data_IF_969154103406
#
_entry.id   IF_969154103406
#
_cell.length_a   1.000
_cell.length_b   1.000
_cell.length_c   1.000
_cell.angle_alpha   90.00
_cell.angle_beta   90.00
_cell.angle_gamma   90.00
#
_symmetry.space_group_name_H-M   'P 1'
#
loop_
_entity.id
_entity.type
_entity.pdbx_description
1 polymer ?
#
# COMPACT_ATOMS: atom_id res chain seq x y z
N UNK A 1 10.18 12.42 -21.83
CA UNK A 1 9.17 12.24 -21.92
C UNK A 1 8.57 11.58 -20.45
N UNK A 2 7.22 11.72 -20.41
CA UNK A 2 6.40 11.48 -19.13
C UNK A 2 6.52 10.27 -18.38
N UNK A 3 7.16 10.13 -17.48
CA UNK A 3 7.36 8.92 -16.64
C UNK A 3 6.65 8.00 -16.19
N UNK A 4 6.51 7.10 -16.90
CA UNK A 4 5.45 5.51 -16.29
C UNK A 4 5.58 5.43 -15.29
N UNK A 5 4.13 5.26 -14.21
CA UNK A 5 3.63 4.94 -13.40
C UNK A 5 2.95 4.17 -12.94
N UNK A 6 3.78 3.02 -11.80
CA UNK A 6 2.69 1.48 -11.72
C UNK A 6 1.87 1.77 -10.45
N UNK A 7 0.59 1.70 -10.37
CA UNK A 7 -0.23 1.96 -9.50
C UNK A 7 -0.70 0.28 -8.78
N UNK A 8 -1.43 0.36 -7.87
CA UNK A 8 -1.38 -0.98 -6.70
C UNK A 8 -3.24 -0.57 -6.64
N UNK A 9 -3.73 -0.33 -7.14
CA UNK A 9 -5.40 -0.32 -8.13
C UNK A 9 -6.34 0.34 -6.87
N UNK A 10 -5.11 0.49 -5.33
CA UNK A 10 -5.81 1.47 -4.46
C UNK A 10 -6.00 2.96 -4.17
N UNK A 11 -6.80 3.67 -4.79
CA UNK A 11 -6.22 5.63 -5.23
C UNK A 11 -5.63 5.68 -4.02
N UNK A 12 -6.10 5.39 -2.71
CA UNK A 12 -5.47 5.79 -1.61
C UNK A 12 -4.00 5.37 -1.11
N UNK A 13 -3.73 4.27 -1.39
CA UNK A 13 -2.39 3.76 -1.10
C UNK A 13 -1.61 4.50 -2.51
N UNK A 14 -2.08 4.83 -3.50
CA UNK A 14 -1.25 5.27 -4.74
C UNK A 14 -1.06 6.55 -4.45
N UNK A 15 -2.22 7.62 -4.04
CA UNK A 15 -1.36 8.86 -3.62
C UNK A 15 -0.59 8.85 -2.04
N UNK A 16 -0.63 7.73 -1.33
CA UNK A 16 0.61 7.75 -0.48
C UNK A 16 1.89 7.59 -1.18
N UNK A 17 2.23 6.82 -1.98
CA UNK A 17 3.00 6.24 -2.55
C UNK A 17 3.60 7.44 -3.48
N UNK A 18 3.02 8.06 -3.90
CA UNK A 18 2.91 8.85 -5.28
C UNK A 18 3.79 10.29 -4.84
N UNK A 19 3.36 10.86 -3.42
CA UNK A 19 4.24 11.86 -3.04
C UNK A 19 3.69 13.39 -3.30
N UNK A 20 3.43 13.27 -4.88
CA UNK A 20 3.28 14.77 -4.90
C UNK A 20 1.23 15.07 -5.78
N UNK A 21 0.68 16.05 -5.80
CA UNK A 21 -0.37 16.33 -6.70
C UNK A 21 -0.32 15.54 -8.03
N UNK A 22 -1.70 15.60 -8.17
CA UNK A 22 -1.70 14.48 -9.45
C UNK A 22 -0.96 13.63 -10.04
N UNK A 23 0.26 13.05 -8.84
CA UNK A 23 0.73 11.68 -9.07
C UNK A 23 1.27 10.45 -8.02
N UNK A 24 0.35 9.53 -8.70
CA UNK A 24 0.12 8.04 -8.01
C UNK A 24 1.05 6.92 -8.77
N UNK A 25 1.18 6.20 -7.58
CA UNK A 25 2.04 5.12 -7.87
C UNK A 25 2.96 5.47 -7.57
N UNK A 26 3.96 4.25 -7.89
CA UNK A 26 5.05 4.07 -7.65
C UNK A 26 6.42 4.21 -9.47
N UNK A 27 7.38 4.92 -9.84
CA UNK A 27 7.87 6.13 -10.76
C UNK A 27 8.28 4.41 -11.44
N UNK A 28 8.37 4.29 -13.29
CA UNK A 28 9.39 3.77 -13.94
C UNK A 28 10.88 4.40 -13.66
N UNK A 29 12.05 3.18 -13.74
CA UNK A 29 13.39 3.60 -13.93
C UNK A 29 13.86 3.59 -12.64
N UNK A 30 13.04 2.73 -11.45
CA UNK A 30 13.46 3.20 -10.54
C UNK A 30 13.55 1.97 -9.26
N UNK A 31 13.79 1.20 -8.05
CA UNK A 31 14.04 0.22 -7.18
C UNK A 31 12.95 1.02 -5.97
N UNK A 32 11.99 -0.33 -5.76
CA UNK A 32 11.37 -0.14 -4.13
C UNK A 32 11.79 -1.00 -3.43
N UNK A 33 11.56 -1.08 -1.96
CA UNK A 33 11.16 -1.96 -1.40
C UNK A 33 10.13 -1.95 -0.47
N UNK A 34 9.24 -3.28 -0.37
CA UNK A 34 8.25 -3.66 0.54
C UNK A 34 8.81 -4.35 1.39
N UNK A 35 8.80 -3.47 2.82
CA UNK A 35 9.15 -3.97 4.56
C UNK A 35 8.28 -4.65 5.25
N UNK A 36 8.08 -5.58 5.71
CA UNK A 36 7.09 -5.86 6.45
C UNK A 36 6.91 -7.67 7.55
N UNK A 37 6.20 -7.40 8.31
CA UNK A 37 6.24 -8.71 9.33
C UNK A 37 5.61 -9.88 8.44
N UNK A 38 5.99 -11.06 8.90
CA UNK A 38 5.47 -12.73 8.29
C UNK A 38 3.91 -12.02 8.45
N UNK A 39 3.14 -11.89 7.00
CA UNK A 39 1.56 -12.23 6.46
C UNK A 39 1.27 -10.51 6.51
N UNK A 40 2.10 -9.96 6.26
CA UNK A 40 1.56 -8.33 6.23
C UNK A 40 1.23 -7.76 5.00
N UNK A 41 1.23 -8.63 3.71
CA UNK A 41 0.37 -8.77 2.52
C UNK A 41 1.65 -8.05 1.26
N UNK A 42 3.04 -8.55 1.70
CA UNK A 42 4.48 -7.99 0.73
C UNK A 42 4.09 -8.70 -0.86
N UNK A 43 4.30 -9.78 -0.40
CA UNK A 43 3.84 -10.74 -2.11
C UNK A 43 2.38 -10.33 -2.19
N UNK A 44 1.41 -10.56 -2.08
CA UNK A 44 0.34 -9.80 -2.16
C UNK A 44 -0.18 -8.76 -2.68
N UNK A 45 0.33 -7.32 -2.11
CA UNK A 45 0.89 -6.21 -3.11
C UNK A 45 1.66 -6.06 -3.95
N UNK A 46 2.68 -6.86 -4.36
CA UNK A 46 3.25 -7.13 -5.71
C UNK A 46 2.65 -7.77 -6.40
N UNK A 47 1.61 -8.71 -6.28
CA UNK A 47 0.47 -9.16 -7.28
C UNK A 47 -0.28 -8.49 -7.85
N UNK A 48 -0.41 -7.35 -6.60
CA UNK A 48 -1.41 -6.53 -7.15
C UNK A 48 -1.04 -5.34 -8.08
N UNK A 49 0.10 -4.87 -8.19
CA UNK A 49 0.52 -4.05 -8.89
C UNK A 49 1.23 -4.51 -9.95
N UNK A 50 1.33 -6.06 -10.35
CA UNK A 50 1.72 -6.36 -11.68
C UNK A 50 -0.12 -6.84 -11.95
N UNK A 51 -0.87 -6.84 -11.77
CA UNK A 51 -2.06 -7.28 -11.98
C UNK A 51 -2.67 -5.94 -12.35
N UNK A 52 -2.78 -4.92 -11.68
CA UNK A 52 -3.10 -3.64 -12.39
C UNK A 52 -1.75 -3.77 -13.11
N UNK A 53 -0.95 -3.27 -13.50
CA UNK A 53 -0.14 -2.93 -15.16
C UNK A 53 -0.47 -3.83 -15.81
N UNK A 54 -1.15 -5.20 -15.43
CA UNK A 54 -1.48 -6.01 -16.83
C UNK A 54 -2.95 -5.45 -17.33
N UNK A 55 -3.83 -5.18 -16.37
CA UNK A 55 -4.98 -4.86 -16.87
C UNK A 55 -5.24 -3.70 -17.49
N UNK A 56 -4.43 -2.82 -17.13
CA UNK A 56 -4.51 -1.35 -18.08
C UNK A 56 -3.25 -0.42 -18.61
N UNK A 57 -1.92 -1.73 -18.87
CA UNK A 57 -1.23 -1.53 -20.15
C UNK A 57 -1.74 -2.41 -21.30
N UNK A 58 -0.84 -1.54 -22.52
CA UNK A 58 -1.11 -2.64 -23.68
C UNK A 58 -0.14 -3.59 -23.08
N UNK A 59 -1.08 -5.12 -22.92
CA UNK A 59 -0.63 -6.53 -22.77
C UNK A 59 1.23 -6.63 -23.68
N UNK A 60 0.75 -6.35 -24.99
CA UNK A 60 1.93 -6.66 -26.10
C UNK A 60 3.06 -5.71 -25.37
N UNK A 61 2.76 -5.03 -24.84
CA UNK A 61 4.11 -4.01 -24.07
C UNK A 61 4.37 -4.10 -22.68
N UNK A 62 3.29 -4.88 -21.76
CA UNK A 62 3.74 -4.83 -20.71
C UNK A 62 4.75 -6.34 -20.10
N UNK A 63 5.53 -6.23 -19.50
CA UNK A 63 6.32 -7.56 -18.91
C UNK A 63 6.68 -8.02 -17.89
N UNK A 64 6.52 -8.67 -16.91
CA UNK A 64 6.87 -8.76 -15.74
C UNK A 64 7.84 -10.22 -15.54
N UNK A 65 8.38 -10.10 -14.55
CA UNK A 65 9.34 -11.64 -13.85
C UNK A 65 8.86 -11.12 -12.53
N UNK A 66 8.79 -12.22 -11.58
CA UNK A 66 8.89 -12.62 -10.67
C UNK A 66 9.47 -13.50 -10.07
N UNK A 67 10.60 -13.28 -9.99
CA UNK A 67 11.86 -14.13 -8.87
C UNK A 67 11.62 -14.48 -7.36
N UNK A 68 10.93 -16.05 -7.11
CA UNK A 68 10.44 -16.16 -5.88
C UNK A 68 11.83 -17.12 -5.37
N UNK A 69 12.85 -16.10 -4.78
CA UNK A 69 13.55 -16.85 -4.07
C UNK A 69 13.48 -17.65 -2.79
N UNK A 70 12.07 -17.42 -2.23
CA UNK A 70 11.94 -18.34 -1.69
C UNK A 70 11.20 -19.71 -1.63
N UNK A 71 11.00 -19.79 -2.71
CA UNK A 71 10.16 -21.17 -3.55
C UNK A 71 9.01 -21.66 -3.39
N UNK A 72 8.44 -20.65 -2.44
CA UNK A 72 6.63 -20.56 -1.58
C UNK A 72 6.11 -19.99 -2.44
N UNK A 73 6.06 -19.90 -3.43
CA UNK A 73 4.93 -19.14 -3.87
C UNK A 73 3.71 -19.98 -4.41
N UNK A 74 2.34 -19.80 -3.96
CA UNK A 74 1.27 -20.53 -3.99
C UNK A 74 0.01 -19.84 -4.50
N UNK A 75 -0.16 -18.58 -4.83
CA UNK A 75 -1.16 -18.07 -4.99
C UNK A 75 -1.74 -18.53 -6.33
N UNK A 76 -2.87 -18.54 -6.66
CA UNK A 76 -3.80 -18.83 -7.42
C UNK A 76 -3.97 -17.90 -7.79
N UNK A 77 -3.67 -16.90 -8.70
CA UNK A 77 -3.64 -15.21 -9.06
C UNK A 77 -4.63 -15.44 -10.71
N UNK A 78 -4.53 -16.97 -10.97
CA UNK A 78 -5.59 -16.97 -12.58
C UNK A 78 -6.81 -16.43 -11.80
N UNK A 79 -7.68 -17.32 -11.38
CA UNK A 79 -8.90 -17.12 -10.42
C UNK A 79 -8.85 -15.53 -9.57
N UNK A 80 -8.22 -15.09 -9.30
CA UNK A 80 -8.01 -13.32 -8.60
C UNK A 80 -8.10 -13.09 -9.70
N UNK A 81 -7.41 -12.70 -10.93
CA UNK A 81 -6.51 -11.49 -11.65
C UNK A 81 -7.37 -11.72 -13.38
N UNK A 82 -7.75 -12.99 -13.73
CA UNK A 82 -7.49 -13.51 -14.69
C UNK A 82 -6.69 -14.04 -15.51
N UNK A 83 -5.20 -14.23 -14.92
CA UNK A 83 -4.40 -14.53 -15.68
C UNK A 83 -2.97 -15.45 -14.72
N UNK A 84 -2.51 -15.87 -14.83
CA UNK A 84 -1.06 -16.10 -13.69
C UNK A 84 0.03 -15.92 -14.37
N UNK A 85 0.76 -14.83 -12.55
CA UNK A 85 1.82 -14.35 -12.72
C UNK A 85 2.94 -15.10 -12.24
N UNK A 86 2.86 -16.09 -12.10
CA UNK A 86 3.90 -16.90 -12.03
C UNK A 86 4.24 -17.88 -13.22
N UNK A 87 4.99 -18.14 -14.31
CA UNK A 87 5.21 -18.54 -15.14
C UNK A 87 5.32 -20.34 -14.69
N UNK A 88 5.41 -21.35 -16.52
CA UNK A 88 5.34 -22.35 -15.84
C UNK A 88 7.05 -22.65 -15.89
N UNK A 89 8.16 -22.10 -16.03
CA UNK A 89 9.46 -21.99 -15.47
C UNK A 89 9.74 -21.10 -14.92
N UNK A 90 9.84 -20.44 -13.47
CA UNK A 90 10.02 -19.47 -13.11
C UNK A 90 11.66 -19.45 -12.61
N UNK A 91 12.07 -17.93 -12.82
CA UNK A 91 12.94 -17.67 -12.31
C UNK A 91 13.52 -17.59 -10.72
N UNK A 92 14.02 -18.86 -10.15
CA UNK A 92 14.84 -18.51 -8.84
C UNK A 92 16.07 -18.44 -8.32
N UNK A 93 16.17 -17.10 -8.05
CA UNK A 93 17.63 -16.49 -7.42
C UNK A 93 18.00 -17.18 -6.50
N UNK A 94 19.05 -17.38 -6.87
CA UNK A 94 19.63 -18.17 -4.99
C UNK A 94 20.48 -17.43 -4.78
N UNK A 95 21.62 -16.67 -5.59
CA UNK A 95 22.56 -15.52 -4.88
C UNK A 95 21.77 -13.87 -5.41
N UNK A 96 22.51 -13.01 -4.77
CA UNK A 96 22.38 -11.71 -5.10
C UNK A 96 22.96 -11.13 -6.27
N UNK A 97 24.21 -11.92 -6.56
CA UNK A 97 25.01 -11.78 -7.99
C UNK A 97 23.78 -12.49 -8.88
N UNK A 98 23.22 -13.67 -8.83
CA UNK A 98 22.58 -14.28 -9.89
C UNK A 98 21.73 -13.19 -9.93
N UNK A 99 20.61 -12.75 -8.73
CA UNK A 99 19.40 -11.86 -9.25
C UNK A 99 19.90 -10.63 -9.70
N UNK A 100 20.69 -10.17 -9.23
CA UNK A 100 21.79 -8.83 -10.50
C UNK A 100 21.28 -9.25 -11.69
N UNK A 101 22.17 -9.84 -12.59
CA UNK A 101 22.19 -11.01 -13.67
C UNK A 101 20.59 -10.59 -14.57
N UNK A 102 19.55 -11.66 -13.84
CA UNK A 102 18.54 -11.88 -13.53
C UNK A 102 17.35 -10.12 -14.21
N UNK A 103 17.94 -9.33 -13.27
CA UNK A 103 17.31 -8.21 -13.78
C UNK A 103 17.89 -7.54 -14.55
N UNK A 104 19.08 -7.27 -14.70
CA UNK A 104 20.00 -6.65 -15.32
C UNK A 104 19.29 -6.77 -17.18
N UNK A 105 19.30 -8.54 -17.32
CA UNK A 105 19.05 -9.20 -18.20
C UNK A 105 17.82 -9.10 -18.93
N UNK A 106 16.83 -8.95 -17.87
CA UNK A 106 15.12 -8.43 -18.22
C UNK A 106 15.14 -7.20 -18.72
N UNK A 107 16.10 -6.02 -17.66
CA UNK A 107 16.01 -4.86 -17.95
C UNK A 107 16.73 -4.62 -19.84
N UNK A 108 17.59 -5.22 -19.73
CA UNK A 108 18.30 -4.90 -21.55
C UNK A 108 17.07 -5.61 -22.54
N UNK A 109 16.39 -7.03 -21.96
CA UNK A 109 15.10 -7.03 -23.02
C UNK A 109 14.01 -6.66 -23.29
N UNK A 110 13.44 -5.40 -22.59
CA UNK A 110 12.86 -4.30 -22.89
C UNK A 110 13.21 -3.35 -23.59
N UNK A 111 12.23 -3.49 -24.86
CA UNK A 111 12.50 -2.60 -26.05
C UNK A 111 11.84 -1.07 -26.10
N UNK A 112 12.13 -0.10 -26.53
CA UNK A 112 11.58 0.77 -26.90
C UNK A 112 10.67 1.57 -25.97
N UNK A 113 9.05 1.39 -26.09
CA UNK A 113 7.75 1.62 -25.66
C UNK A 113 7.52 0.56 -24.63
N UNK A 114 8.11 -0.59 -24.07
CA UNK A 114 7.85 -1.18 -23.29
C UNK A 114 7.40 -0.89 -22.12
N UNK A 115 7.10 -1.58 -20.98
CA UNK A 115 6.97 -1.78 -19.81
C UNK A 115 7.07 -2.83 -18.99
N UNK A 116 8.07 -2.67 -17.97
CA UNK A 116 8.24 -3.93 -17.21
C UNK A 116 7.95 -3.86 -15.69
N UNK A 117 7.88 -5.00 -14.76
CA UNK A 117 7.97 -4.96 -13.62
C UNK A 117 8.74 -6.17 -12.99
N UNK A 118 9.92 -5.92 -12.60
CA UNK A 118 10.82 -7.45 -11.56
C UNK A 118 10.09 -7.38 -10.33
N UNK A 119 9.63 -8.55 -9.73
CA UNK A 119 9.45 -8.76 -8.17
C UNK A 119 10.58 -9.61 -8.07
N UNK A 120 11.20 -9.21 -6.79
CA UNK A 120 12.33 -10.23 -5.69
C UNK A 120 11.90 -10.36 -4.97
N UNK A 121 11.51 -11.90 -4.93
CA UNK A 121 10.47 -12.22 -3.25
C UNK A 121 11.55 -13.23 -2.73
N UNK A 122 12.59 -13.21 -1.68
CA UNK A 122 12.40 -11.69 -0.92
C UNK A 122 14.52 -11.79 -1.26
N UNK A 123 14.56 -10.49 -0.89
CA UNK A 123 15.94 -10.42 -0.83
C UNK A 123 16.90 -11.22 0.76
N UNK A 124 16.13 -11.29 1.44
CA UNK A 124 16.41 -12.24 2.46
C UNK A 124 16.29 -13.54 2.33
N UNK A 125 16.14 -14.33 1.32
CA UNK A 125 16.56 -15.64 1.13
C UNK A 125 17.75 -15.98 0.57
N UNK A 126 18.04 -14.89 -0.45
CA UNK A 126 19.50 -15.06 -1.12
C UNK A 126 20.68 -14.66 -0.77
N UNK A 127 21.77 -15.59 -0.75
CA UNK A 127 23.06 -15.87 0.02
C UNK A 127 23.92 -15.15 -1.45
N UNK A 128 25.24 -15.12 -0.58
CA UNK A 128 26.14 -14.15 -1.58
C UNK A 128 27.15 -15.95 -2.53
N UNK A 129 27.38 -14.96 -3.58
CA UNK A 129 28.79 -16.59 -4.50
C UNK A 129 29.54 -16.81 -3.53
N UNK A 130 29.89 -16.10 -2.57
CA UNK A 130 31.27 -15.93 -1.49
C UNK A 130 30.73 -17.00 -0.47
N UNK A 131 29.32 -16.68 0.16
CA UNK A 131 28.69 -17.92 0.83
C UNK A 131 28.49 -18.94 0.90
N UNK A 132 28.52 -19.40 -0.78
CA UNK A 132 27.69 -20.38 -1.59
C UNK A 132 29.05 -21.26 -1.72
N UNK A 133 30.10 -20.56 -2.35
CA UNK A 133 31.81 -21.54 -1.97
C UNK A 133 32.06 -22.06 -0.87
N UNK A 134 31.67 -21.22 0.09
CA UNK A 134 32.27 -21.61 1.81
C UNK A 134 31.17 -22.85 2.13
N UNK A 135 30.26 -23.00 1.73
CA UNK A 135 28.86 -24.21 1.97
C UNK A 135 29.93 -25.57 1.23
N UNK A 136 30.14 -24.83 0.20
CA UNK A 136 30.65 -26.61 -0.76
C UNK A 136 32.07 -26.76 0.26
N UNK A 137 32.91 -25.80 0.28
CA UNK A 137 34.20 -26.06 0.76
C UNK A 137 33.84 -26.63 2.39
N UNK A 138 32.32 -26.59 2.75
CA UNK A 138 32.50 -27.22 4.20
C UNK A 138 31.88 -28.84 4.11
N UNK A 139 31.05 -29.04 3.09
CA UNK A 139 30.86 -30.33 2.60
C UNK A 139 32.06 -31.06 1.99
N UNK A 140 33.40 -30.95 1.13
CA UNK A 140 33.78 -31.27 0.94
C UNK A 140 35.02 -31.31 2.20
N UNK A 141 34.67 -30.69 2.79
CA UNK A 141 35.67 -31.17 3.99
C UNK A 141 34.88 -32.11 5.27
N UNK A 142 33.68 -32.03 5.26
CA UNK A 142 32.95 -32.69 5.91
C UNK A 142 33.26 -34.40 5.26
N UNK A 143 32.66 -34.35 4.13
CA UNK A 143 33.50 -35.83 3.69
C UNK A 143 34.49 -36.47 3.29
N UNK A 144 35.37 -35.85 3.90
CA UNK A 144 36.89 -35.99 3.85
C UNK A 144 37.11 -36.24 5.34
N UNK A 145 36.39 -36.15 6.45
CA UNK A 145 36.76 -36.03 7.03
C UNK A 145 37.95 -34.94 7.95
N UNK A 146 37.92 -34.09 7.48
CA UNK A 146 38.99 -32.58 7.54
C UNK A 146 37.93 -32.38 8.65
N UNK A 147 38.70 -31.01 9.40
CA UNK A 147 38.40 -29.96 10.11
C UNK A 147 38.01 -28.51 9.33
N UNK A 148 36.65 -28.77 9.43
CA UNK A 148 36.94 -26.83 8.61
C UNK A 148 37.26 -25.86 9.98
N UNK A 149 38.15 -25.22 9.03
CA UNK A 149 38.89 -23.86 9.56
C UNK A 149 37.56 -22.69 9.79
N UNK A 150 36.67 -22.34 10.82
CA UNK A 150 36.00 -21.67 11.31
C UNK A 150 36.12 -20.22 10.64
N UNK A 151 36.63 -19.69 9.55
CA UNK A 151 36.61 -18.50 9.20
C UNK A 151 35.80 -17.78 9.66
N UNK A 152 36.29 -16.25 10.01
CA UNK A 152 35.20 -15.20 10.42
C UNK A 152 34.01 -15.32 9.38
N UNK A 153 32.47 -15.08 9.90
CA UNK A 153 31.47 -14.88 8.99
C UNK A 153 31.36 -13.56 8.50
N UNK A 154 31.65 -13.84 7.17
CA UNK A 154 31.86 -12.51 6.13
C UNK A 154 31.02 -11.39 6.13
N UNK A 155 31.11 -10.11 5.92
CA UNK A 155 30.08 -9.43 5.54
C UNK A 155 30.18 -9.84 3.77
N UNK A 156 30.16 -10.31 3.39
CA UNK A 156 30.08 -10.38 1.61
C UNK A 156 29.03 -9.82 1.31
N UNK A 157 27.65 -10.82 1.64
CA UNK A 157 26.41 -10.25 1.33
C UNK A 157 26.51 -8.79 0.99
N UNK A 158 26.46 -7.75 2.27
CA UNK A 158 26.16 -6.95 2.85
C UNK A 158 27.12 -5.78 2.09
N UNK A 159 28.15 -6.11 2.11
CA UNK A 159 29.51 -5.32 1.24
C UNK A 159 28.89 -5.55 -0.36
N UNK A 160 29.07 -6.66 -0.81
CA UNK A 160 28.31 -6.86 -2.64
C UNK A 160 26.81 -5.43 -2.59
N UNK A 161 25.94 -6.04 -1.54
CA UNK A 161 24.53 -4.98 -2.08
C UNK A 161 24.66 -3.69 -1.93
N UNK A 162 25.68 -3.12 -0.65
CA UNK A 162 26.36 -1.40 -0.49
C UNK A 162 26.88 -1.04 -1.86
N UNK A 163 27.95 -1.79 -2.10
CA UNK A 163 28.85 -0.95 -3.03
C UNK A 163 28.56 -1.54 -4.57
N UNK A 164 27.86 -2.44 -4.93
CA UNK A 164 28.05 -3.47 -6.10
C UNK A 164 26.26 -3.23 -6.59
N UNK A 165 25.84 -3.85 -6.06
CA UNK A 165 24.60 -4.07 -6.44
C UNK A 165 23.67 -2.76 -6.75
N UNK A 166 23.40 -2.22 -5.51
CA UNK A 166 22.44 -1.18 -5.94
C UNK A 166 22.70 0.08 -6.46
N UNK A 167 24.15 0.65 -6.15
CA UNK A 167 24.27 1.33 -7.34
C UNK A 167 24.47 1.58 -8.63
N UNK A 168 25.11 -0.11 -9.16
CA UNK A 168 24.66 -0.65 -10.60
C UNK A 168 22.96 -0.71 -11.18
N UNK A 169 22.41 -1.55 -9.80
CA UNK A 169 21.36 -1.43 -10.56
C UNK A 169 20.28 -0.43 -10.75
N UNK A 170 20.34 0.96 -9.90
CA UNK A 170 20.01 2.00 -9.81
C UNK A 170 20.43 2.53 -11.33
N UNK A 171 21.71 2.62 -11.69
CA UNK A 171 22.32 3.24 -13.16
C UNK A 171 22.07 2.23 -14.03
N UNK A 172 21.43 0.93 -14.14
CA UNK A 172 21.12 0.28 -14.93
C UNK A 172 19.26 0.37 -15.38
N UNK A 173 18.37 0.66 -14.65
CA UNK A 173 17.38 0.85 -14.94
C UNK A 173 16.69 2.12 -14.73
N UNK A 174 17.37 3.28 -15.04
CA UNK A 174 17.06 4.95 -14.47
C UNK A 174 16.14 5.38 -15.85
N UNK A 175 16.89 4.86 -16.64
CA UNK A 175 16.07 4.95 -18.26
C UNK A 175 15.24 4.54 -19.18
N UNK A 176 14.60 3.38 -17.83
CA UNK A 176 14.21 2.23 -18.45
C UNK A 176 12.44 2.27 -18.03
N UNK A 177 11.77 1.85 -18.35
CA UNK A 177 10.18 1.97 -18.37
C UNK A 177 10.61 0.59 -17.45
N UNK A 178 11.01 0.36 -16.29
CA UNK A 178 11.01 -0.81 -15.23
C UNK A 178 10.66 -0.48 -14.15
N UNK A 179 9.90 -0.79 -13.26
CA UNK A 179 9.64 -1.24 -11.62
C UNK A 179 10.72 -2.27 -11.01
N UNK A 180 11.47 -2.73 -10.30
CA UNK A 180 12.10 -3.42 -9.70
C UNK A 180 11.27 -3.41 -8.40
N UNK A 181 10.77 -4.06 -7.79
CA UNK A 181 10.26 -4.60 -6.37
C UNK A 181 10.90 -5.45 -5.58
N UNK A 182 11.61 -5.07 -4.88
CA UNK A 182 12.64 -5.64 -4.07
C UNK A 182 11.68 -5.80 -2.50
N UNK A 183 11.52 -7.05 -1.97
CA UNK A 183 10.66 -7.42 -0.92
C UNK A 183 11.98 -7.94 0.39
N UNK A 184 11.77 -7.22 0.81
CA UNK A 184 12.65 -7.62 2.53
C UNK A 184 11.50 -8.23 4.08
N UNK A 185 12.09 -8.96 4.43
CA UNK A 185 11.42 -9.63 5.72
C UNK A 185 12.07 -8.35 7.17
N UNK A 186 11.52 -8.25 8.13
CA UNK A 186 12.04 -7.96 9.32
C UNK A 186 12.31 -8.79 10.04
N UNK A 187 13.26 -8.57 11.08
CA UNK A 187 14.20 -9.38 11.79
C UNK A 187 14.13 -8.19 13.06
N UNK A 188 13.46 -8.78 14.09
CA UNK A 188 13.93 -8.18 15.53
C UNK A 188 15.66 -8.04 15.78
N UNK A 189 16.35 -6.88 16.40
CA UNK A 189 17.50 -6.63 16.61
C UNK A 189 17.46 -7.63 18.05
N UNK A 190 18.32 -8.45 18.13
CA UNK A 190 18.47 -9.48 19.68
C UNK A 190 19.63 -8.14 20.59
N UNK A 191 19.76 -7.49 20.00
CA UNK A 191 20.72 -6.45 20.57
C UNK A 191 20.32 -5.56 21.64
N UNK A 192 19.80 -5.80 23.00
CA UNK A 192 19.67 -5.05 23.92
C UNK A 192 19.82 -3.60 24.37
N UNK A 193 20.78 -3.10 23.82
CA UNK A 193 21.51 -1.94 23.55
C UNK A 193 21.27 -1.24 21.83
N UNK A 194 20.69 -2.05 21.30
CA UNK A 194 20.12 -1.60 20.12
C UNK A 194 19.14 -0.12 19.79
N UNK A 195 19.27 1.06 19.53
CA UNK A 195 18.45 2.09 19.27
C UNK A 195 16.94 1.46 18.11
N UNK A 196 17.46 0.70 17.30
CA UNK A 196 16.76 0.20 16.07
C UNK A 196 15.79 -1.82 16.90
N UNK A 197 15.06 -1.30 16.98
CA UNK A 197 14.74 -2.81 17.55
C UNK A 197 14.07 -3.45 16.26
N UNK A 198 14.19 -3.25 14.83
CA UNK A 198 13.79 -4.21 13.37
C UNK A 198 15.05 -3.52 12.75
N UNK A 199 15.79 -5.10 12.27
CA UNK A 199 16.72 -4.57 11.28
C UNK A 199 16.18 -5.49 9.71
N UNK A 200 16.65 -5.37 9.00
CA UNK A 200 16.77 -6.14 7.70
C UNK A 200 17.57 -6.15 6.50
N UNK A 201 17.51 -7.06 5.26
CA UNK A 201 18.39 -7.43 4.51
C UNK A 201 18.82 -5.76 3.39
N UNK A 202 19.82 -5.85 3.63
CA UNK A 202 20.17 -4.55 2.23
C UNK A 202 20.69 -3.00 3.39
N UNK A 203 20.62 -3.03 4.96
CA UNK A 203 20.62 -2.55 5.91
C UNK A 203 20.57 -0.75 5.53
N UNK A 204 21.32 -0.05 5.86
CA UNK A 204 21.55 1.55 5.30
C UNK A 204 21.50 1.72 4.02
N UNK A 205 22.49 1.33 3.52
CA UNK A 205 21.79 0.92 1.76
C UNK A 205 21.01 0.92 1.35
N UNK A 206 20.54 -0.36 1.82
CA UNK A 206 18.59 -0.13 0.61
C UNK A 206 18.08 1.40 1.53
N UNK A 207 17.99 2.00 2.87
CA UNK A 207 17.00 3.27 2.45
C UNK A 207 18.10 3.95 1.98
N UNK A 208 19.65 4.16 1.04
CA UNK A 208 20.07 5.04 0.65
C UNK A 208 19.87 4.79 -0.66
N UNK A 209 19.40 3.98 -1.45
CA UNK A 209 19.23 3.94 -2.99
C UNK A 209 18.02 3.72 -3.33
N UNK A 210 16.95 2.88 -2.45
CA UNK A 210 15.90 2.57 -2.71
C UNK A 210 14.67 4.14 -3.35
N UNK A 211 13.56 4.25 -4.02
CA UNK A 211 13.48 5.35 -4.63
C UNK A 211 12.30 5.63 -3.09
N UNK A 212 11.55 4.43 -2.83
CA UNK A 212 10.50 4.55 -1.97
C UNK A 212 10.44 3.06 -0.87
N UNK A 213 10.74 3.46 0.29
CA UNK A 213 10.56 2.19 1.03
C UNK A 213 8.90 2.44 1.90
N UNK A 214 8.35 1.17 1.52
CA UNK A 214 6.89 1.02 2.14
C UNK A 214 6.87 0.24 3.00
N UNK A 215 7.04 0.51 4.18
CA UNK A 215 6.45 -0.30 5.31
C UNK A 215 5.25 -0.96 5.91
N UNK A 216 4.76 -2.37 5.84
CA UNK A 216 3.41 -2.51 5.91
C UNK A 216 3.87 -3.95 7.51
N UNK A 217 2.19 -3.21 7.93
CA UNK A 217 1.96 -3.95 9.15
C UNK A 217 0.24 -4.81 9.37
N UNK A 218 0.51 -5.50 9.48
CA UNK A 218 -0.95 -6.42 9.85
C UNK A 218 -1.43 -5.61 11.23
N UNK A 219 -2.65 -4.55 11.00
CA UNK A 219 -3.28 -3.82 12.16
C UNK A 219 -4.24 -4.49 12.70
N UNK A 220 -5.24 -5.35 11.75
CA UNK A 220 -6.51 -6.21 12.12
C UNK A 220 -6.42 -7.31 10.98
N UNK A 221 -7.15 -8.16 11.32
CA UNK A 221 -7.66 -9.44 10.81
C UNK A 221 -9.00 -9.28 10.49
N UNK A 222 -9.97 -9.22 9.50
CA UNK A 222 -11.05 -9.16 9.22
C UNK A 222 -11.97 -10.18 9.13
N UNK A 223 -12.43 -10.96 10.00
CA UNK A 223 -13.01 -11.90 10.35
C UNK A 223 -14.72 -12.12 9.61
N UNK A 224 -15.15 -13.27 9.26
CA UNK A 224 -16.69 -13.99 8.87
C UNK A 224 -16.96 -15.21 9.37
N UNK A 225 -18.11 -15.11 10.68
CA UNK A 225 -18.45 -16.68 11.33
C UNK A 225 -16.95 -17.48 11.96
N UNK A 226 -15.60 -16.18 12.57
CA UNK A 226 -14.94 -16.98 13.74
C UNK A 226 -13.61 -17.35 12.41
N UNK A 227 -13.76 -17.29 11.91
CA UNK A 227 -12.74 -17.17 10.47
C UNK A 227 -12.19 -15.44 9.37
N UNK A 228 -10.92 -16.21 9.38
CA UNK A 228 -10.44 -14.60 8.88
C UNK A 228 -10.32 -14.87 7.21
N UNK A 229 -10.73 -13.86 6.98
CA UNK A 229 -11.25 -13.90 5.62
C UNK A 229 -10.38 -12.76 4.72
N UNK A 230 -9.81 -11.81 5.60
CA UNK A 230 -8.82 -10.51 4.96
C UNK A 230 -8.07 -10.17 6.24
N UNK A 231 -7.28 -8.79 5.93
CA UNK A 231 -6.40 -8.62 6.54
C UNK A 231 -6.31 -6.92 6.50
N UNK A 232 -6.51 -5.98 7.56
CA UNK A 232 -6.26 -4.19 7.68
C UNK A 232 -4.72 -4.65 7.66
N UNK A 233 -4.20 -3.86 6.58
CA UNK A 233 -2.50 -3.62 6.73
C UNK A 233 -2.35 -1.98 6.56
N UNK A 234 -1.98 -1.87 7.93
CA UNK A 234 -1.15 -0.22 7.74
C UNK A 234 -0.17 -0.22 7.20
N UNK A 235 0.15 0.61 6.04
CA UNK A 235 1.21 1.19 5.34
C UNK A 235 1.91 2.22 5.48
N UNK A 236 2.86 2.26 5.83
CA UNK A 236 3.89 3.60 5.73
C UNK A 236 4.56 3.75 5.03
N UNK A 237 5.27 5.26 4.49
CA UNK A 237 6.02 5.58 3.51
C UNK A 237 7.22 6.16 4.47
N UNK A 238 8.79 5.07 4.89
CA UNK A 238 9.05 5.52 5.68
C UNK A 238 10.60 6.26 5.42
N UNK A 239 10.32 6.11 3.53
CA UNK A 239 11.36 6.96 3.04
C UNK A 239 11.06 7.16 1.44
N UNK A 240 11.16 8.36 0.80
CA UNK A 240 10.92 8.52 -0.24
C UNK A 240 11.82 9.43 -1.21
N UNK A 241 12.08 9.53 -2.15
CA UNK A 241 12.61 10.65 -3.07
C UNK A 241 11.72 11.76 -3.63
N UNK A 242 10.25 11.05 -3.32
CA UNK A 242 9.35 12.01 -3.54
C UNK A 242 9.26 13.36 -2.51
N UNK A 243 8.62 14.69 -2.32
CA UNK A 243 8.04 15.35 -1.58
C UNK A 243 7.85 14.70 -0.03
N UNK A 244 7.81 14.86 0.83
CA UNK A 244 7.12 14.49 1.80
C UNK A 244 7.13 13.11 2.39
N UNK A 245 7.68 12.68 2.84
CA UNK A 245 7.98 10.90 3.23
C UNK A 245 7.01 11.27 4.47
N UNK A 246 6.98 9.83 5.17
CA UNK A 246 6.12 9.22 6.00
C UNK A 246 4.64 10.11 6.06
N UNK A 247 4.10 9.38 4.75
CA UNK A 247 2.56 9.67 4.80
C UNK A 247 2.47 7.46 4.96
N UNK A 248 1.21 7.92 5.40
CA UNK A 248 0.32 6.34 6.22
C UNK A 248 -0.90 6.75 5.94
N UNK A 249 -0.98 5.10 4.91
CA UNK A 249 -2.98 4.56 5.31
C UNK A 249 -3.08 3.58 5.96
N UNK A 250 -4.32 3.40 6.08
CA UNK A 250 -4.76 1.67 6.32
C UNK A 250 -5.39 1.31 4.77
N UNK A 251 -5.48 -0.05 4.50
CA UNK A 251 -5.67 -0.43 3.29
C UNK A 251 -6.56 -1.88 3.64
N UNK A 252 -7.14 -2.72 2.97
CA UNK A 252 -7.70 -4.19 2.98
C UNK A 252 -7.03 -4.63 2.06
N UNK A 253 -6.94 -6.11 2.38
CA UNK A 253 -6.92 -6.85 1.82
C UNK A 253 -7.87 -8.00 2.21
N UNK A 254 -8.58 -8.79 0.83
CA UNK A 254 -9.53 -9.73 0.98
C UNK A 254 -8.79 -11.12 0.34
N UNK A 255 -8.57 -12.21 0.83
CA UNK A 255 -8.03 -13.73 0.74
C UNK A 255 -8.73 -13.82 -0.93
N UNK A 256 -9.55 -13.79 -1.25
CA UNK A 256 -10.46 -14.25 -2.25
C UNK A 256 -11.01 -13.25 -3.52
N UNK A 257 -10.32 -11.66 -3.37
CA UNK A 257 -10.59 -10.79 -3.94
C UNK A 257 -9.63 -10.08 -4.22
N UNK A 258 -8.49 -9.96 -3.18
CA UNK A 258 -7.49 -9.16 -3.25
C UNK A 258 -7.55 -7.71 -2.97
N UNK A 259 -6.83 -6.90 -2.94
CA UNK A 259 -6.57 -5.50 -2.57
C UNK A 259 -8.19 -4.67 -2.63
N UNK A 260 -8.56 -4.94 -1.59
CA UNK A 260 -10.38 -3.80 -1.82
C UNK A 260 -10.30 -2.27 -1.67
N UNK A 261 -10.05 -2.03 -2.76
CA UNK A 261 -9.70 -0.61 -3.43
C UNK A 261 -10.77 0.81 -3.30
N UNK A 262 -12.11 -0.46 -3.43
CA UNK A 262 -13.18 0.57 -3.21
C UNK A 262 -13.33 0.94 -1.64
N UNK A 263 -13.23 -0.32 -0.98
CA UNK A 263 -13.67 -0.19 0.40
C UNK A 263 -12.50 0.20 1.26
N UNK A 264 -11.73 -0.18 0.84
CA UNK A 264 -10.50 0.94 1.77
C UNK A 264 -10.78 2.89 1.35
N UNK A 265 -11.02 3.02 0.02
CA UNK A 265 -11.68 4.37 -0.32
C UNK A 265 -12.59 4.84 0.37
N UNK A 266 -13.38 4.03 0.62
CA UNK A 266 -14.93 4.21 1.49
C UNK A 266 -14.67 4.72 3.18
N UNK A 267 -13.94 3.99 3.48
CA UNK A 267 -13.43 3.97 4.74
C UNK A 267 -12.59 4.76 5.20
N UNK A 268 -11.23 5.79 3.86
CA UNK A 268 -10.65 6.91 4.28
C UNK A 268 -11.54 7.96 3.81
N UNK A 269 -12.86 8.18 2.73
CA UNK A 269 -13.43 9.32 2.54
C UNK A 269 -14.53 9.62 3.65
N UNK A 270 -15.11 8.34 4.52
CA UNK A 270 -16.14 8.69 5.03
C UNK A 270 -15.37 8.92 7.08
N UNK A 271 -14.87 8.28 6.70
CA UNK A 271 -13.99 8.28 8.11
C UNK A 271 -14.02 6.66 8.97
N UNK A 272 -14.16 6.29 8.29
CA UNK A 272 -14.95 4.77 9.00
C UNK A 272 -13.89 4.17 9.99
N UNK A 273 -12.48 4.43 10.28
CA UNK A 273 -11.69 3.72 10.58
C UNK A 273 -10.89 4.52 11.76
N UNK A 274 -10.70 4.10 12.82
CA UNK A 274 -10.27 4.51 13.96
C UNK A 274 -8.24 4.81 13.90
N UNK A 275 -8.02 4.96 14.54
CA UNK A 275 -6.07 5.29 14.34
C UNK A 275 -5.89 4.44 14.35
N UNK A 276 -6.17 2.67 14.98
CA UNK A 276 -5.84 1.66 15.03
C UNK A 276 -6.36 0.92 13.95
N UNK A 277 -6.57 1.44 12.74
CA UNK A 277 -7.32 0.66 11.91
C UNK A 277 -8.69 -0.39 11.83
N UNK A 278 -9.70 -0.09 13.24
CA UNK A 278 -10.61 -0.63 13.06
C UNK A 278 -11.92 0.40 13.08
N UNK A 279 -12.87 -0.61 12.81
CA UNK A 279 -13.90 0.19 11.79
C UNK A 279 -14.60 0.98 13.48
N UNK A 280 -14.46 2.07 12.70
CA UNK A 280 -15.38 2.91 14.11
C UNK A 280 -16.81 2.76 14.27
N UNK A 281 -17.15 1.65 15.21
CA UNK A 281 -18.51 1.37 15.11
C UNK A 281 -19.64 2.23 15.69
N UNK A 282 -19.36 3.62 15.74
CA UNK A 282 -20.72 4.60 15.76
C UNK A 282 -20.73 5.07 14.54
N UNK A 283 -19.88 4.98 13.19
CA UNK A 283 -19.84 5.26 11.75
C UNK A 283 -20.93 3.71 11.08
N UNK A 284 -22.13 3.79 11.59
CA UNK A 284 -22.92 2.62 11.00
C UNK A 284 -23.86 2.85 9.59
N UNK A 285 -23.96 4.43 8.98
CA UNK A 285 -24.42 4.70 7.86
C UNK A 285 -23.68 6.05 7.39
N UNK A 286 -23.84 5.89 5.72
CA UNK A 286 -23.24 6.99 5.26
C UNK A 286 -24.14 7.63 3.84
N UNK A 287 -23.77 8.38 3.82
CA UNK A 287 -24.58 9.07 2.72
C UNK A 287 -23.69 9.65 1.32
N UNK A 288 -23.95 8.98 0.28
CA UNK A 288 -22.88 9.46 -0.58
C UNK A 288 -23.23 10.48 -1.37
N UNK A 289 -24.35 11.62 -1.04
CA UNK A 289 -24.36 13.14 -1.22
C UNK A 289 -23.51 13.65 -0.53
N UNK A 290 -23.13 15.03 -0.76
CA UNK A 290 -22.09 15.57 0.17
C UNK A 290 -21.11 14.72 0.96
N UNK A 291 -20.38 15.60 1.90
CA UNK A 291 -19.06 15.07 2.70
C UNK A 291 -18.88 13.48 3.91
N UNK A 292 -20.11 13.23 3.40
CA UNK A 292 -21.05 11.74 4.06
C UNK A 292 -20.81 12.19 5.66
N UNK A 293 -20.79 13.34 6.07
CA UNK A 293 -21.33 13.34 7.66
C UNK A 293 -22.45 15.18 7.50
N UNK A 294 -23.59 14.77 7.77
CA UNK A 294 -24.19 15.71 8.25
C UNK A 294 -23.97 16.37 9.25
N UNK A 295 -23.26 18.27 8.99
CA UNK A 295 -23.01 18.94 9.87
C UNK A 295 -24.07 18.81 11.23
N UNK A 296 -23.81 18.88 12.78
CA UNK A 296 -24.57 18.99 13.82
C UNK A 296 -25.65 20.37 13.64
N UNK A 297 -25.75 21.09 13.00
CA UNK A 297 -26.33 22.58 12.49
C UNK A 297 -27.23 21.88 11.51
N UNK A 298 -27.38 20.97 10.65
CA UNK A 298 -28.22 20.62 9.73
C UNK A 298 -29.06 19.27 9.94
N UNK A 299 -28.50 18.49 11.38
CA UNK A 299 -29.51 17.39 12.31
C UNK A 299 -29.88 18.08 13.01
N UNK A 300 -30.01 19.45 14.11
CA UNK A 300 -30.50 19.95 14.77
C UNK A 300 -31.87 20.70 13.98
N UNK A 301 -31.81 21.32 12.60
CA UNK A 301 -32.39 22.14 11.92
C UNK A 301 -33.65 21.07 11.33
N UNK A 302 -32.57 19.30 11.03
CA UNK A 302 -34.04 18.49 11.15
C UNK A 302 -35.07 17.86 12.58
N UNK A 303 -34.08 18.03 13.68
CA UNK A 303 -35.26 17.65 14.37
C UNK A 303 -36.18 18.97 14.87
N UNK A 304 -35.83 19.93 14.59
CA UNK A 304 -36.70 20.92 14.62
C UNK A 304 -37.94 21.17 13.45
N UNK A 305 -37.32 21.51 12.29
CA UNK A 305 -38.28 21.33 10.95
C UNK A 305 -39.52 19.99 11.48
N UNK A 306 -39.14 18.74 12.21
CA UNK A 306 -39.79 17.69 12.34
C UNK A 306 -40.74 16.96 13.87
N UNK A 307 -40.14 18.21 14.27
CA UNK A 307 -40.75 18.45 16.07
C UNK A 307 -40.14 16.98 16.59
N UNK A 308 -39.17 16.79 16.51
CA UNK A 308 -38.46 15.86 16.83
C UNK A 308 -37.83 16.44 18.33
N UNK A 309 -37.43 17.48 18.46
CA UNK A 309 -36.30 18.04 19.64
C UNK A 309 -36.73 17.49 20.87
N UNK A 310 -37.81 17.53 21.06
CA UNK A 310 -38.40 17.25 22.78
C UNK A 310 -37.85 15.32 22.43
N UNK A 311 -38.55 14.71 21.82
CA UNK A 311 -38.51 13.01 21.21
C UNK A 311 -36.72 12.62 21.31
N UNK A 312 -36.12 13.43 21.15
CA UNK A 312 -34.92 13.51 21.22
C UNK A 312 -34.33 13.06 22.59
N UNK A 313 -34.51 14.84 23.04
CA UNK A 313 -33.96 14.84 24.16
C UNK A 313 -34.41 13.60 25.76
N UNK A 314 -35.58 13.37 25.43
CA UNK A 314 -35.96 12.18 26.34
C UNK A 314 -35.78 10.78 25.59
N UNK A 315 -35.35 10.98 24.76
CA UNK A 315 -34.29 9.44 24.37
C UNK A 315 -33.26 8.97 25.12
N UNK A 316 -32.76 7.48 24.65
CA UNK A 316 -31.56 7.25 25.14
C UNK A 316 -30.19 7.35 24.60
N UNK A 317 -30.40 7.95 23.49
CA UNK A 317 -29.01 8.88 22.94
C UNK A 317 -28.69 9.72 23.38
N UNK A 318 -30.05 10.61 24.38
CA UNK A 318 -29.48 12.14 24.34
C UNK A 318 -28.46 12.36 25.72
N UNK A 319 -27.58 12.76 26.17
CA UNK A 319 -26.77 12.58 27.15
C UNK A 319 -26.79 14.09 27.50
N UNK A 320 -27.21 14.98 27.21
CA UNK A 320 -27.29 16.70 27.75
C UNK A 320 -26.45 17.35 26.86
N UNK A 321 -26.03 16.95 25.52
CA UNK A 321 -25.22 17.20 24.75
C UNK A 321 -25.76 17.08 23.02
N UNK A 322 -25.69 18.35 22.43
CA UNK A 322 -25.97 17.78 20.84
C UNK A 322 -25.02 17.42 20.05
N UNK A 323 -24.38 16.10 19.69
CA UNK A 323 -23.90 15.31 19.68
C UNK A 323 -24.21 14.30 18.08
N UNK A 324 -23.37 14.75 16.83
CA UNK A 324 -24.36 14.40 15.43
C UNK A 324 -24.44 13.05 15.64
N UNK A 325 -23.54 12.34 16.23
CA UNK A 325 -23.45 10.79 15.83
C UNK A 325 -25.06 10.11 17.28
N UNK A 326 -25.48 10.56 17.65
CA UNK A 326 -26.24 10.53 18.55
C UNK A 326 -27.86 11.35 18.38
N UNK A 327 -27.88 11.61 17.74
CA UNK A 327 -28.93 12.21 16.84
C UNK A 327 -29.28 11.83 15.38
N UNK A 328 -28.05 11.39 14.73
CA UNK A 328 -27.70 10.29 13.73
C UNK A 328 -28.30 9.04 14.13
N UNK A 329 -28.20 8.98 15.16
CA UNK A 329 -28.44 7.21 15.73
C UNK A 329 -30.10 7.11 16.56
N UNK A 330 -30.16 8.35 16.68
CA UNK A 330 -31.73 8.85 17.42
C UNK A 330 -32.89 9.33 16.21
N UNK A 331 -32.65 9.48 14.95
CA UNK A 331 -33.22 9.54 13.76
C UNK A 331 -33.50 8.04 12.93
N UNK A 332 -32.36 7.46 13.30
CA UNK A 332 -32.27 6.17 12.23
C UNK A 332 -32.81 4.93 13.36
N UNK A 333 -33.20 5.48 14.24
CA UNK A 333 -33.90 4.39 15.80
C UNK A 333 -35.06 4.26 14.85
N UNK A 334 -35.43 4.74 14.49
CA UNK A 334 -37.67 4.46 13.89
C UNK A 334 -37.85 4.83 12.32
N UNK A 335 -38.44 3.94 11.86
CA UNK A 335 -38.60 3.96 10.81
C UNK A 335 -39.11 5.66 10.09
N UNK A 336 -40.22 5.70 10.73
CA UNK A 336 -40.71 7.39 10.21
C UNK A 336 -39.74 8.29 10.43
N UNK A 337 -38.98 8.25 11.11
CA UNK A 337 -38.03 9.78 11.07
C UNK A 337 -36.79 9.60 9.96
N UNK A 338 -36.31 7.92 9.77
CA UNK A 338 -35.50 7.82 8.61
C UNK A 338 -36.00 8.22 7.71
N UNK A 339 -37.33 7.75 7.03
CA UNK A 339 -38.30 8.06 6.01
C UNK A 339 -38.08 9.24 5.47
N UNK A 340 -38.51 10.02 6.43
CA UNK A 340 -38.29 12.01 6.51
C UNK A 340 -36.77 12.20 6.12
N UNK A 341 -35.95 11.98 6.80
CA UNK A 341 -35.35 11.88 6.64
C UNK A 341 -34.04 11.88 5.55
N UNK A 342 -34.39 10.51 4.92
CA UNK A 342 -33.71 9.99 3.59
C UNK A 342 -35.08 10.54 2.72
N UNK A 343 -35.89 10.92 2.77
CA UNK A 343 -36.65 12.21 1.76
C UNK A 343 -35.45 13.62 1.78
N UNK A 344 -35.08 13.56 3.02
CA UNK A 344 -34.84 15.68 3.16
C UNK A 344 -33.00 15.63 2.35
N UNK A 345 -32.83 14.47 2.56
CA UNK A 345 -31.25 13.88 2.51
C UNK A 345 -30.47 13.11 1.83
N UNK A 346 -31.26 12.40 1.31
CA UNK A 346 -30.86 11.15 0.40
C UNK A 346 -31.11 9.82 1.40
N UNK A 347 -30.98 8.82 0.59
CA UNK A 347 -30.87 7.64 1.51
C UNK A 347 -29.45 7.59 2.18
N UNK A 348 -29.80 6.79 3.41
CA UNK A 348 -28.82 6.22 4.28
C UNK A 348 -28.17 5.04 4.00
N UNK A 349 -26.78 4.55 3.50
CA UNK A 349 -26.14 3.05 3.76
C UNK A 349 -25.26 3.12 4.50
N UNK A 350 -25.65 1.57 4.84
CA UNK A 350 -24.36 0.75 5.40
C UNK A 350 -23.14 0.77 4.60
N UNK A 351 -21.56 0.60 5.41
CA UNK A 351 -20.55 0.69 4.55
C UNK A 351 -20.59 -0.49 3.42
N UNK A 352 -20.96 -1.58 3.78
CA UNK A 352 -21.04 -2.35 2.64
C UNK A 352 -22.23 -2.66 1.35
N UNK A 353 -23.43 -2.01 1.57
CA UNK A 353 -24.52 -1.39 1.08
C UNK A 353 -23.94 -0.04 -0.11
N UNK A 354 -23.06 0.57 0.65
CA UNK A 354 -22.43 1.56 -0.04
C UNK A 354 -21.70 1.12 -1.25
N UNK A 355 -20.72 0.08 -0.89
CA UNK A 355 -19.57 -0.82 -2.05
C UNK A 355 -20.23 -1.47 -2.99
N UNK A 356 -21.67 -2.29 -2.64
CA UNK A 356 -22.03 -2.68 -3.70
C UNK A 356 -22.78 -1.72 -4.28
N UNK A 357 -23.87 -0.86 -3.62
CA UNK A 357 -23.85 0.08 -4.67
C UNK A 357 -22.80 1.03 -5.48
N UNK A 358 -22.09 1.35 -4.78
CA UNK A 358 -20.44 2.13 -6.21
C UNK A 358 -20.62 0.92 -7.32
N UNK A 359 -19.93 -0.22 -6.61
CA UNK A 359 -19.87 -1.07 -7.83
C UNK A 359 -21.20 -1.30 -9.13
N UNK A 360 -22.51 -1.27 -8.47
CA UNK A 360 -23.47 -1.19 -9.31
C UNK A 360 -24.21 -0.20 -10.09
N UNK A 361 -23.77 1.07 -9.57
CA UNK A 361 -23.66 2.00 -10.41
C UNK A 361 -22.53 2.60 -11.29
N UNK A 362 -21.34 1.77 -11.12
CA UNK A 362 -20.31 2.67 -11.73
C UNK A 362 -19.59 3.77 -11.18
N UNK A 363 -19.35 3.97 -9.70
CA UNK A 363 -19.11 5.18 -9.61
C UNK A 363 -17.87 5.23 -8.86
N UNK A 364 -16.84 4.52 -9.15
CA UNK A 364 -15.41 4.14 -8.69
C UNK A 364 -14.58 5.22 -9.47
N UNK A 365 -14.93 6.22 -10.55
CA UNK A 365 -14.28 6.91 -11.02
C UNK A 365 -14.58 8.44 -10.37
N UNK A 366 -15.71 8.58 -9.48
CA UNK A 366 -16.62 9.40 -8.65
C UNK A 366 -15.88 9.63 -7.43
N UNK A 367 -16.03 8.35 -6.98
CA UNK A 367 -15.52 8.11 -5.65
C UNK A 367 -13.78 8.13 -5.31
N UNK A 368 -13.14 7.84 -6.49
CA UNK A 368 -11.66 8.12 -6.76
C UNK A 368 -11.36 9.40 -6.92
N UNK A 369 -12.05 10.86 -7.37
CA UNK A 369 -12.05 12.39 -7.22
C UNK A 369 -12.24 12.23 -6.22
N UNK A 370 -13.28 11.90 -5.86
CA UNK A 370 -13.46 12.53 -3.86
C UNK A 370 -12.55 12.51 -3.12
N UNK A 371 -12.48 10.91 -2.76
CA UNK A 371 -10.83 10.81 -2.22
C UNK A 371 -9.43 11.58 -2.55
N UNK A 372 -9.24 11.56 -3.67
CA UNK A 372 -8.39 13.04 -4.03
C UNK A 372 -8.67 14.17 -3.64
N UNK A 373 -9.64 14.59 -3.51
CA UNK A 373 -10.21 16.44 -3.44
C UNK A 373 -9.79 16.18 -1.70
N UNK A 374 -10.54 15.10 -1.08
CA UNK A 374 -10.13 15.10 0.61
C UNK A 374 -9.03 15.14 1.43
N UNK A 375 -7.67 13.87 0.12
CA UNK A 375 -6.69 13.55 0.12
C UNK A 375 -6.03 15.65 0.17
N UNK A 376 -6.10 15.78 -1.13
CA UNK A 376 -5.39 16.96 -1.23
C UNK A 376 -5.95 18.65 -0.33
N UNK A 377 -7.14 18.32 0.30
CA UNK A 377 -7.42 19.22 1.49
C UNK A 377 -7.07 19.05 2.27
N UNK A 378 -6.70 17.96 2.55
CA UNK A 378 -5.74 17.55 3.93
C UNK A 378 -4.42 17.71 3.76
N UNK A 379 -3.87 17.32 2.46
CA UNK A 379 -1.93 17.87 2.26
C UNK A 379 -1.98 19.37 2.47
N UNK A 380 -3.07 20.43 2.09
CA UNK A 380 -3.08 21.61 1.46
C UNK A 380 -3.11 21.92 3.45
N UNK A 381 -3.87 21.41 4.25
CA UNK A 381 -4.14 22.10 5.34
C UNK A 381 -2.58 21.63 6.36
N UNK A 382 -1.82 20.49 5.71
CA UNK A 382 -0.40 20.66 6.05
C UNK A 382 0.35 21.63 5.78
N UNK A 383 0.18 22.15 4.87
CA UNK A 383 1.02 23.53 4.40
C UNK A 383 1.73 24.73 5.82
N UNK A 384 3.15 25.22 5.72
CA UNK A 384 3.27 26.04 6.17
C UNK A 384 2.74 27.15 6.00
N UNK A 385 1.76 28.36 6.80
CA UNK A 385 1.73 29.66 6.53
C UNK A 385 2.75 30.23 6.52
N UNK A 386 4.03 29.97 6.49
CA UNK A 386 4.79 30.80 6.01
C UNK A 386 4.79 31.45 4.60
N UNK A 387 5.66 32.67 4.62
CA UNK A 387 5.99 33.37 3.46
C UNK A 387 6.79 32.30 2.92
N UNK A 388 6.77 32.93 1.95
CA UNK A 388 7.76 31.39 1.17
C UNK A 388 9.25 32.12 0.75
N UNK A 389 10.04 31.46 1.29
CA UNK A 389 11.82 32.52 1.44
C UNK A 389 12.06 33.05 -0.08
N UNK A 390 11.88 32.40 -0.84
CA UNK A 390 12.29 32.88 -2.58
C UNK A 390 11.17 32.91 -3.24
N UNK A 391 10.84 34.33 -3.41
CA UNK A 391 9.16 34.59 -4.16
C UNK A 391 9.51 34.08 -5.71
N UNK A 392 8.86 34.05 -6.17
CA UNK A 392 8.36 33.35 -7.20
C UNK A 392 7.57 35.03 -7.76
N UNK A 393 8.69 35.54 -8.61
CA UNK A 393 7.93 36.69 -9.42
C UNK A 393 7.26 36.72 -10.04
N UNK A 394 5.87 36.72 -10.95
CA UNK A 394 5.54 36.95 -12.20
C UNK A 394 5.98 36.44 -13.29
N UNK A 395 6.56 35.57 -13.87
CA UNK A 395 7.17 36.07 -15.29
C UNK A 395 5.71 37.25 -15.90
N UNK A 396 6.11 38.60 -15.86
CA UNK A 396 6.14 39.26 -16.95
C UNK A 396 5.58 38.60 -18.46
N UNK A 397 4.54 39.05 -18.70
CA UNK A 397 3.73 38.88 -19.90
C UNK A 397 5.05 39.68 -21.33
N UNK A 398 5.34 39.33 -21.78
CA UNK A 398 6.15 40.02 -22.95
C UNK A 398 5.78 39.19 -24.51
#
# INVERSE_FOLDING_TARGET
>A
MEQVRFQTGCKLLDMVVGGNKNVYGFPSGRFINIVGDKSAGKTFLSNEIIAWAYHNFDKKKFKWVYDDCESGYSFDTESMYGFEIMPENPIHSTTVEEAFCNISDFADKLKGDQFGIYVLDSLDALTSQEQDDRAEERLKAFHNDKTFDKGTYGMGKQKYLSQEFFPQLCSKIQDKNILVIIISQIRENVDMFSFEKFSRSGGKAMDFYAHTVLWLATAKKIEKKDRPVGVVVKAKVTKSKTPRPFRECFFSFLYDYGLDGIGTSVDYLFDLRTPKGELNTKAKAVQWSGDGKLDLKQLQEFLSEYELTEKYEDSRYYDGKYVSDDIFDFIQSKKEYREKFNEKFGSTMTRDELIEWIENENKEDELAERVEEKWEDFEESLKSNRKKKYGTQPKSEE
#
